data_IF_294332018627
#
_entry.id   IF_294332018627
#
_cell.length_a   1.000
_cell.length_b   1.000
_cell.length_c   1.000
_cell.angle_alpha   90.00
_cell.angle_beta   90.00
_cell.angle_gamma   90.00
#
_symmetry.space_group_name_H-M   'P 1'
#
loop_
_entity.id
_entity.type
_entity.pdbx_description
1 polymer ?
#
# COMPACT_ATOMS: atom_id res chain seq x y z
N UNK A 1 -2.56 -14.19 19.49
CA UNK A 1 -1.67 -13.42 18.38
C UNK A 1 -0.44 -13.85 18.66
N UNK A 2 0.27 -14.44 17.76
CA UNK A 2 1.93 -14.78 17.78
C UNK A 2 2.59 -13.33 17.00
N UNK A 3 3.61 -13.13 17.48
CA UNK A 3 4.36 -12.02 16.71
C UNK A 3 5.14 -12.38 15.47
N UNK A 4 5.56 -11.18 14.95
CA UNK A 4 6.73 -11.59 13.61
C UNK A 4 7.46 -12.22 14.13
N UNK A 5 8.27 -12.13 15.21
CA UNK A 5 9.46 -12.62 15.24
C UNK A 5 9.37 -14.23 15.86
N UNK A 6 7.72 -14.87 16.18
CA UNK A 6 7.83 -15.92 16.70
C UNK A 6 7.35 -16.64 15.44
N UNK A 7 6.82 -16.27 14.24
CA UNK A 7 6.88 -16.23 12.61
C UNK A 7 8.21 -16.67 12.29
N UNK A 8 9.55 -15.77 12.49
CA UNK A 8 10.53 -15.93 12.31
C UNK A 8 11.26 -17.20 12.72
N UNK A 9 11.13 -17.58 14.19
CA UNK A 9 11.71 -18.37 14.53
C UNK A 9 11.24 -19.81 14.38
N UNK A 10 9.81 -19.69 14.08
CA UNK A 10 9.40 -21.14 13.15
C UNK A 10 9.48 -21.65 11.94
N UNK A 11 9.94 -20.28 11.05
CA UNK A 11 10.32 -20.56 9.57
C UNK A 11 11.84 -20.54 10.15
N UNK A 12 12.63 -20.53 10.93
CA UNK A 12 14.23 -20.63 10.95
C UNK A 12 14.38 -22.05 11.59
N UNK A 13 13.65 -22.64 11.93
CA UNK A 13 13.25 -24.23 12.92
C UNK A 13 13.03 -25.09 11.43
N UNK A 14 11.84 -24.73 10.46
CA UNK A 14 11.42 -25.57 9.36
C UNK A 14 13.10 -25.57 8.08
N UNK A 15 13.14 -24.23 7.77
CA UNK A 15 14.71 -24.00 7.52
C UNK A 15 15.92 -24.82 7.88
N UNK A 16 16.32 -25.17 8.85
CA UNK A 16 17.41 -25.51 9.61
C UNK A 16 17.42 -26.92 9.84
N UNK A 17 16.29 -28.11 8.96
CA UNK A 17 15.61 -29.15 8.14
C UNK A 17 16.55 -29.35 7.14
N UNK A 18 16.13 -28.92 5.65
CA UNK A 18 16.58 -28.98 4.72
C UNK A 18 18.11 -27.76 4.14
N UNK A 19 18.07 -27.22 4.99
CA UNK A 19 19.39 -26.18 4.98
C UNK A 19 20.69 -25.94 6.46
N UNK A 20 21.84 -25.96 5.91
CA UNK A 20 22.97 -25.24 6.74
C UNK A 20 22.85 -24.09 7.32
N UNK A 21 21.79 -24.07 8.36
CA UNK A 21 21.55 -22.35 8.62
C UNK A 21 22.39 -21.86 10.20
N UNK A 22 22.51 -20.66 10.09
CA UNK A 22 23.50 -20.58 11.62
C UNK A 22 22.82 -19.22 11.88
N UNK A 23 22.48 -19.97 13.17
CA UNK A 23 22.20 -18.11 14.51
C UNK A 23 22.89 -17.58 14.85
N UNK A 24 23.14 -16.40 14.87
CA UNK A 24 24.26 -15.51 15.70
C UNK A 24 23.08 -14.34 16.03
N UNK A 25 22.88 -14.59 17.38
CA UNK A 25 22.31 -13.77 18.07
C UNK A 25 22.27 -14.08 19.28
N UNK A 26 21.73 -12.98 20.03
CA UNK A 26 21.42 -12.94 21.85
C UNK A 26 20.30 -13.32 22.13
N UNK A 27 19.05 -13.27 21.20
CA UNK A 27 18.11 -13.07 21.81
C UNK A 27 16.97 -14.71 21.36
N UNK A 28 17.53 -15.49 20.76
CA UNK A 28 16.83 -17.48 19.79
C UNK A 28 17.41 -17.60 20.84
N UNK A 29 16.35 -17.84 22.71
CA UNK A 29 17.08 -19.03 23.11
C UNK A 29 16.63 -20.27 23.43
N UNK A 30 15.36 -20.32 22.33
CA UNK A 30 14.62 -21.50 21.83
C UNK A 30 15.48 -22.49 20.45
N UNK A 31 15.76 -21.71 19.89
CA UNK A 31 16.44 -21.91 18.47
C UNK A 31 18.10 -22.65 19.48
N UNK A 32 18.76 -21.76 19.86
CA UNK A 32 19.66 -22.23 20.88
C UNK A 32 19.68 -23.29 21.66
N UNK A 33 18.82 -23.92 22.15
CA UNK A 33 18.08 -25.04 23.25
C UNK A 33 18.61 -26.12 21.87
N UNK A 34 17.44 -26.23 21.32
CA UNK A 34 17.32 -27.21 20.12
C UNK A 34 18.15 -27.34 19.44
N UNK A 35 18.95 -26.70 18.90
CA UNK A 35 20.37 -26.58 17.77
C UNK A 35 21.70 -25.79 17.95
N UNK A 36 22.10 -26.33 19.28
CA UNK A 36 23.54 -25.81 19.69
C UNK A 36 24.54 -25.60 18.73
N UNK A 37 24.58 -26.43 17.98
CA UNK A 37 25.24 -26.56 16.85
C UNK A 37 25.20 -25.79 15.90
N UNK A 38 24.15 -25.00 15.91
CA UNK A 38 23.87 -24.40 14.76
C UNK A 38 23.48 -22.53 15.08
N UNK A 39 24.30 -22.70 16.81
CA UNK A 39 23.57 -21.26 17.32
C UNK A 39 24.91 -20.52 18.11
N UNK A 40 25.20 -19.52 17.99
CA UNK A 40 26.04 -18.77 18.07
C UNK A 40 25.94 -16.88 18.73
N UNK A 41 26.10 -17.34 20.17
CA UNK A 41 25.71 -16.34 20.99
C UNK A 41 26.58 -14.94 20.83
N UNK A 42 26.65 -14.26 19.46
CA UNK A 42 26.58 -13.19 19.11
C UNK A 42 26.16 -12.30 17.72
N UNK A 43 26.29 -11.51 17.67
CA UNK A 43 25.55 -10.49 17.01
C UNK A 43 26.31 -9.75 15.77
N UNK A 44 27.27 -10.39 15.29
CA UNK A 44 28.51 -9.79 14.21
C UNK A 44 27.90 -10.18 13.12
N UNK A 45 28.01 -9.29 12.47
CA UNK A 45 27.69 -9.16 11.00
C UNK A 45 28.99 -9.85 9.85
N UNK A 46 30.16 -9.28 10.81
CA UNK A 46 31.11 -10.02 9.78
C UNK A 46 31.38 -11.51 10.21
N UNK A 47 30.99 -12.14 11.36
CA UNK A 47 30.76 -13.23 11.52
C UNK A 47 30.47 -14.44 10.78
N UNK A 48 29.00 -13.47 10.55
CA UNK A 48 28.16 -13.87 9.40
C UNK A 48 28.81 -14.23 8.04
N UNK A 49 29.47 -13.00 7.98
CA UNK A 49 29.79 -13.06 6.20
C UNK A 49 31.21 -14.37 6.12
N UNK A 50 31.46 -14.47 7.46
CA UNK A 50 32.98 -15.28 7.23
C UNK A 50 31.60 -17.25 7.09
N UNK A 51 30.80 -17.07 7.59
CA UNK A 51 30.18 -17.73 7.54
C UNK A 51 29.43 -18.61 6.44
N UNK A 52 29.12 -17.69 5.59
CA UNK A 52 28.55 -17.52 4.30
C UNK A 52 29.77 -17.60 3.05
N UNK A 53 30.74 -17.35 3.76
CA UNK A 53 31.46 -17.88 2.63
C UNK A 53 32.19 -19.35 2.87
N UNK A 54 31.81 -20.05 3.53
CA UNK A 54 32.25 -21.47 3.91
C UNK A 54 30.50 -22.05 3.48
N UNK A 55 30.00 -21.40 3.07
CA UNK A 55 28.96 -21.91 2.02
C UNK A 55 27.37 -22.28 3.26
N UNK A 56 27.13 -21.85 4.27
CA UNK A 56 26.49 -21.81 5.43
C UNK A 56 25.59 -20.71 4.75
N UNK A 57 24.31 -21.05 5.23
CA UNK A 57 23.28 -19.69 5.49
C UNK A 57 22.95 -18.86 7.17
N UNK A 58 23.63 -18.13 7.15
CA UNK A 58 23.94 -17.29 8.55
C UNK A 58 22.67 -16.49 8.42
N UNK A 59 21.99 -16.25 9.62
CA UNK A 59 20.46 -15.42 10.65
C UNK A 59 21.47 -14.40 11.79
N UNK A 60 21.56 -13.09 10.87
CA UNK A 60 22.46 -12.33 12.37
C UNK A 60 21.33 -11.69 12.71
N UNK A 61 21.15 -11.20 14.09
CA UNK A 61 19.97 -10.41 14.01
C UNK A 61 21.10 -8.96 14.62
N UNK A 62 20.41 -7.92 14.59
CA UNK A 62 20.72 -6.35 15.06
C UNK A 62 19.77 -5.38 15.16
N UNK A 63 20.31 -4.35 16.30
CA UNK A 63 18.93 -3.26 16.77
C UNK A 63 19.08 -2.37 15.93
N UNK A 64 18.36 -1.96 14.83
CA UNK A 64 18.69 -1.03 13.66
C UNK A 64 20.29 -1.43 12.87
N UNK A 65 20.70 -0.65 11.99
CA UNK A 65 22.09 -0.72 11.47
C UNK A 65 22.94 -0.35 13.00
N UNK A 66 22.92 0.13 13.60
CA UNK A 66 23.79 0.03 14.86
C UNK A 66 25.10 -0.17 14.31
N UNK A 67 25.78 -0.95 14.70
CA UNK A 67 27.66 -0.61 15.35
C UNK A 67 27.65 -1.81 14.04
N UNK A 68 26.52 -2.55 13.65
CA UNK A 68 26.91 -3.35 12.29
C UNK A 68 27.08 -2.56 10.62
N UNK A 69 26.47 -1.45 11.22
CA UNK A 69 26.51 -0.68 9.34
C UNK A 69 27.46 -1.06 8.29
N UNK A 70 28.83 -0.45 9.32
CA UNK A 70 29.46 -1.02 7.79
C UNK A 70 29.97 -1.89 7.64
N UNK A 71 29.97 -3.38 8.05
CA UNK A 71 30.06 -4.65 7.76
C UNK A 71 28.28 -5.37 6.88
N UNK A 72 27.09 -4.60 7.38
CA UNK A 72 26.41 -4.75 6.63
C UNK A 72 26.40 -4.36 5.08
N UNK A 73 27.05 -2.93 5.03
CA UNK A 73 27.04 -2.43 3.87
C UNK A 73 28.44 -3.33 2.65
N UNK A 74 29.03 -3.72 3.53
CA UNK A 74 30.53 -4.50 3.32
C UNK A 74 29.42 -5.56 1.97
N UNK A 75 28.68 -6.46 2.86
CA UNK A 75 28.33 -7.47 2.95
C UNK A 75 27.08 -7.12 1.80
N UNK A 76 26.56 -6.62 1.48
CA UNK A 76 25.46 -6.02 0.82
C UNK A 76 26.20 -5.51 -0.59
N UNK A 77 27.66 -4.72 -0.78
CA UNK A 77 28.69 -4.71 -1.69
C UNK A 77 28.76 -5.63 -2.39
N UNK A 78 29.06 -7.12 -1.39
CA UNK A 78 29.02 -8.13 -2.25
C UNK A 78 29.02 -9.05 -2.70
N UNK A 79 27.43 -8.57 -2.16
CA UNK A 79 26.11 -9.68 -2.61
C UNK A 79 26.10 -11.22 -2.03
N UNK A 80 26.71 -10.71 -0.49
CA UNK A 80 27.07 -12.08 0.39
C UNK A 80 25.73 -12.56 1.31
N UNK A 81 25.74 -13.72 1.19
CA UNK A 81 24.68 -14.70 2.04
C UNK A 81 24.15 -14.46 2.59
N UNK A 82 23.86 -13.45 2.91
CA UNK A 82 23.57 -13.11 4.94
C UNK A 82 22.22 -12.37 4.61
N UNK A 83 21.85 -13.16 5.93
CA UNK A 83 19.77 -12.40 6.27
C UNK A 83 20.10 -11.96 7.81
N UNK A 84 20.07 -10.40 7.11
CA UNK A 84 20.13 -9.30 8.65
C UNK A 84 18.65 -9.58 9.50
N UNK A 85 18.05 -9.94 10.76
CA UNK A 85 17.08 -9.95 11.40
C UNK A 85 17.25 -8.53 12.29
N UNK A 86 16.58 -7.72 11.48
CA UNK A 86 16.43 -6.19 12.91
C UNK A 86 15.38 -6.94 13.66
N UNK A 87 15.45 -6.56 14.98
CA UNK A 87 15.01 -6.55 15.96
C UNK A 87 14.19 -5.07 16.96
N UNK A 88 14.55 -4.36 16.26
CA UNK A 88 14.29 -2.66 16.62
C UNK A 88 12.63 -2.12 16.10
N UNK A 89 12.31 -1.56 17.21
CA UNK A 89 10.91 -1.30 16.41
C UNK A 89 10.75 0.32 15.84
N UNK A 90 12.04 0.75 15.79
CA UNK A 90 11.99 2.57 15.17
C UNK A 90 11.84 1.58 13.28
N UNK A 91 11.39 2.82 12.69
CA UNK A 91 11.34 2.30 11.02
C UNK A 91 12.41 3.12 10.43
N UNK A 92 13.47 3.92 10.87
CA UNK A 92 14.33 4.99 10.20
C UNK A 92 15.33 4.53 9.40
N UNK A 93 15.94 3.38 10.46
CA UNK A 93 17.01 2.06 9.70
C UNK A 93 16.55 1.64 8.09
N UNK A 94 15.26 1.47 8.05
CA UNK A 94 14.92 0.89 6.90
C UNK A 94 15.11 2.26 5.58
N UNK A 95 14.90 3.45 5.57
CA UNK A 95 15.12 4.34 4.31
C UNK A 95 16.78 3.78 4.62
N UNK A 96 17.88 3.82 5.24
CA UNK A 96 19.30 3.43 4.98
C UNK A 96 19.42 1.61 4.36
N UNK A 97 18.66 1.00 4.90
CA UNK A 97 19.09 -0.05 4.29
C UNK A 97 18.85 0.08 3.02
N UNK A 98 17.07 0.56 2.57
CA UNK A 98 16.70 0.24 1.20
C UNK A 98 17.83 1.06 0.10
N UNK A 99 18.59 1.47 0.25
CA UNK A 99 19.48 2.42 -0.48
C UNK A 99 20.91 1.76 -0.98
N UNK A 100 21.27 -0.08 -0.22
CA UNK A 100 22.03 -0.82 0.03
C UNK A 100 21.98 -1.45 -1.45
N UNK A 101 23.36 -1.50 -1.82
CA UNK A 101 23.04 -2.43 -3.45
C UNK A 101 22.63 -3.90 -2.77
N UNK A 102 21.98 -4.86 -4.10
CA UNK A 102 21.93 -6.36 -3.60
C UNK A 102 20.93 -6.68 -2.75
N UNK A 103 20.74 -5.32 -1.88
CA UNK A 103 19.41 -6.08 -0.92
C UNK A 103 18.50 -6.32 -0.50
N UNK A 104 17.50 -7.23 -0.08
CA UNK A 104 16.41 -7.00 -0.11
C UNK A 104 15.78 -6.73 1.45
N UNK A 105 14.98 -6.07 1.24
CA UNK A 105 14.18 -5.25 2.76
C UNK A 105 12.92 -5.50 2.70
N UNK A 106 12.53 -6.34 3.99
CA UNK A 106 11.52 -7.09 4.39
C UNK A 106 11.10 -6.69 5.61
N UNK A 107 9.13 -6.55 5.36
CA UNK A 107 8.93 -6.15 6.10
C UNK A 107 7.23 -6.78 6.60
N UNK A 108 7.40 -7.66 7.03
CA UNK A 108 6.37 -8.93 7.61
C UNK A 108 5.31 -8.13 7.91
N UNK A 109 4.05 -8.63 7.71
CA UNK A 109 2.64 -8.22 8.15
C UNK A 109 2.26 -9.01 9.41
N UNK A 110 2.64 -9.74 9.53
CA UNK A 110 2.37 -10.60 10.76
C UNK A 110 3.16 -12.09 10.89
N UNK A 111 2.59 -12.93 11.79
CA UNK A 111 3.27 -14.22 12.25
C UNK A 111 3.22 -14.96 10.84
N UNK A 112 2.55 -15.22 9.98
CA UNK A 112 2.78 -15.80 8.89
C UNK A 112 3.32 -15.35 7.87
N UNK A 113 3.28 -14.33 7.53
CA UNK A 113 4.48 -13.85 6.72
C UNK A 113 5.83 -14.02 7.03
N UNK A 114 6.03 -13.59 8.21
CA UNK A 114 7.46 -13.74 9.15
C UNK A 114 7.90 -14.86 8.78
N UNK A 115 6.96 -16.19 8.66
CA UNK A 115 7.57 -17.40 8.66
C UNK A 115 7.66 -17.23 7.15
N UNK A 116 6.64 -17.28 6.16
CA UNK A 116 6.82 -16.77 4.60
C UNK A 116 8.60 -16.45 4.52
N UNK A 117 9.03 -15.12 4.48
CA UNK A 117 9.99 -14.74 4.33
C UNK A 117 11.10 -15.08 4.80
N UNK A 118 10.94 -15.67 6.25
CA UNK A 118 12.48 -16.77 6.52
C UNK A 118 12.79 -17.29 5.79
N UNK A 119 12.22 -18.53 5.19
CA UNK A 119 11.65 -19.19 4.16
C UNK A 119 12.42 -19.26 3.06
N UNK A 120 11.98 -17.89 2.21
CA UNK A 120 11.80 -17.61 1.17
C UNK A 120 13.49 -16.45 1.23
N UNK A 121 13.74 -15.76 2.42
CA UNK A 121 15.14 -15.98 2.44
C UNK A 121 16.24 -16.80 2.39
N UNK A 122 16.42 -17.80 3.47
CA UNK A 122 16.99 -18.28 3.54
C UNK A 122 17.33 -19.78 2.26
N UNK A 123 16.37 -19.69 1.50
CA UNK A 123 16.49 -20.47 0.35
C UNK A 123 16.89 -19.54 -1.03
N UNK A 124 17.24 -18.51 -1.15
CA UNK A 124 17.74 -17.71 -2.10
C UNK A 124 18.67 -16.92 -1.56
N UNK A 125 19.86 -16.89 -2.82
CA UNK A 125 21.46 -16.12 -2.36
C UNK A 125 21.12 -14.84 -2.08
N UNK A 126 22.47 -14.28 -1.59
CA UNK A 126 22.81 -12.53 -1.60
C UNK A 126 21.54 -12.08 0.12
N UNK A 127 22.12 -10.65 0.08
CA UNK A 127 21.60 -10.29 1.26
C UNK A 127 20.64 -9.66 1.18
N UNK A 128 20.03 -10.43 2.72
CA UNK A 128 18.19 -10.15 3.03
C UNK A 128 18.39 -8.98 4.53
N UNK A 129 17.20 -8.07 4.46
CA UNK A 129 16.91 -7.04 5.85
C UNK A 129 15.52 -7.52 5.64
N UNK A 130 15.61 -8.22 7.26
CA UNK A 130 13.72 -8.45 7.81
C UNK A 130 14.15 -7.55 9.28
N UNK A 131 13.01 -6.50 8.73
CA UNK A 131 12.36 -5.80 10.36
C UNK A 131 11.49 -6.86 10.71
N UNK A 132 11.17 -7.05 11.99
CA UNK A 132 10.39 -8.10 12.89
C UNK A 132 9.98 -7.00 13.96
N UNK A 133 8.57 -6.56 13.85
CA UNK A 133 7.90 -5.36 14.49
C UNK A 133 7.18 -6.76 15.81
N UNK A 134 6.87 -5.86 16.95
CA UNK A 134 5.94 -6.79 17.92
C UNK A 134 4.64 -7.18 17.74
N UNK A 135 4.18 -5.85 17.10
CA UNK A 135 2.76 -6.12 17.02
C UNK A 135 2.26 -7.21 16.72
N UNK A 136 0.64 -7.49 17.12
CA UNK A 136 -0.11 -8.83 16.72
C UNK A 136 -0.79 -8.90 15.61
N UNK A 137 -0.38 -9.34 14.53
CA UNK A 137 -1.96 -9.78 13.28
C UNK A 137 -1.68 -10.88 12.95
N UNK A 138 -3.28 -11.06 12.39
CA UNK A 138 -3.23 -12.58 11.39
C UNK A 138 -3.88 -12.52 9.89
N UNK A 139 -3.87 -11.53 9.16
CA UNK A 139 -4.38 -11.18 8.52
C UNK A 139 -3.69 -12.15 6.63
N UNK A 140 -2.47 -12.59 6.62
CA UNK A 140 -1.80 -13.26 5.76
C UNK A 140 -1.74 -14.44 5.48
N UNK A 141 -2.62 -15.31 6.26
CA UNK A 141 -2.27 -16.48 6.67
C UNK A 141 -2.57 -17.56 4.75
N UNK A 142 -3.62 -17.23 4.25
CA UNK A 142 -3.94 -17.61 3.06
C UNK A 142 -3.52 -16.57 2.11
N UNK A 143 -2.18 -15.73 1.93
CA UNK A 143 -1.84 -15.08 1.02
C UNK A 143 -0.64 -15.78 0.46
N UNK A 144 -0.40 -15.49 -0.76
CA UNK A 144 0.97 -15.51 -1.63
C UNK A 144 2.10 -15.19 -0.81
N UNK A 145 3.38 -15.65 -1.24
CA UNK A 145 4.79 -15.00 -0.44
C UNK A 145 5.87 -14.83 -1.46
N UNK A 146 5.87 -13.89 -2.31
CA UNK A 146 6.77 -13.95 -3.47
C UNK A 146 8.06 -12.67 -3.17
N UNK A 147 9.51 -12.71 -2.84
CA UNK A 147 10.38 -11.55 -2.72
C UNK A 147 10.00 -10.65 -3.90
N UNK A 148 9.35 -9.21 -3.84
CA UNK A 148 9.68 -8.32 -4.62
C UNK A 148 8.32 -7.72 -5.44
N UNK A 149 7.33 -8.66 -4.76
CA UNK A 149 6.07 -8.95 -5.32
C UNK A 149 4.87 -8.48 -4.28
N UNK A 150 3.73 -7.46 -4.52
CA UNK A 150 2.93 -6.89 -3.70
C UNK A 150 1.26 -8.13 -3.81
N UNK A 151 0.85 -8.55 -2.87
CA UNK A 151 -0.38 -8.91 -2.15
C UNK A 151 -1.66 -8.38 -2.69
N UNK A 152 -2.99 -8.75 -3.56
CA UNK A 152 -4.08 -8.00 -3.16
C UNK A 152 -4.36 -7.99 -2.60
N UNK A 153 -4.29 -8.17 -0.87
CA UNK A 153 -5.61 -8.31 -0.04
C UNK A 153 -6.98 -7.75 -0.12
N UNK A 154 -7.07 -6.81 -0.76
CA UNK A 154 -8.52 -6.72 -0.97
C UNK A 154 -8.70 -5.33 -2.68
N UNK A 155 -9.66 -6.27 -3.56
CA UNK A 155 -9.58 -5.12 -4.69
C UNK A 155 -10.74 -3.88 -4.30
N UNK A 156 -10.35 -2.57 -5.24
CA UNK A 156 -11.27 -1.44 -5.41
C UNK A 156 -11.01 -1.18 -7.01
N UNK A 157 -11.77 0.69 -7.00
CA UNK A 157 -11.93 0.89 -8.17
C UNK A 157 -10.83 2.74 -7.85
N UNK A 158 -10.90 2.77 -6.43
CA UNK A 158 -11.04 4.36 -6.34
C UNK A 158 -10.33 4.97 -5.92
N UNK A 159 -9.33 4.21 -4.78
CA UNK A 159 -8.13 4.47 -4.51
C UNK A 159 -7.37 2.84 -4.31
N UNK A 160 -6.24 2.93 -4.42
CA UNK A 160 -5.00 2.20 -3.81
C UNK A 160 -4.19 2.66 -2.99
N UNK A 161 -4.28 1.55 -1.39
CA UNK A 161 -4.02 1.80 -0.27
C UNK A 161 -2.41 0.96 -0.33
N UNK A 162 -1.43 0.90 -0.17
CA UNK A 162 -0.22 0.37 -0.25
C UNK A 162 0.38 0.31 1.42
N UNK A 163 0.49 -0.75 1.91
CA UNK A 163 0.70 -1.14 3.58
C UNK A 163 1.76 -2.13 3.07
N UNK A 164 2.44 -2.28 4.61
CA UNK A 164 3.62 -3.09 5.09
C UNK A 164 3.28 -3.56 6.31
N UNK A 165 3.92 -4.55 6.59
CA UNK A 165 4.37 -4.55 8.30
C UNK A 165 2.90 -4.74 8.97
N UNK A 166 2.53 -4.35 10.31
CA UNK A 166 1.42 -4.29 11.28
C UNK A 166 0.20 -3.27 10.62
N UNK A 167 0.66 -2.25 10.08
CA UNK A 167 0.01 -1.44 9.31
C UNK A 167 -1.11 -1.70 8.40
N UNK A 168 -0.83 -2.90 7.56
CA UNK A 168 -1.58 -3.40 7.16
C UNK A 168 -3.09 -3.70 6.97
N UNK A 169 -2.95 -4.29 8.34
CA UNK A 169 -4.45 -4.17 9.13
C UNK A 169 -5.25 -3.12 9.40
N UNK A 170 -4.56 -2.15 9.71
CA UNK A 170 -5.15 -0.75 9.80
C UNK A 170 -5.77 -0.44 8.29
N UNK A 171 -4.85 -0.44 7.15
CA UNK A 171 -5.56 -0.37 5.80
C UNK A 171 -6.81 -1.18 5.57
N UNK A 172 -6.71 -2.54 5.78
CA UNK A 172 -7.48 -3.09 5.79
C UNK A 172 -9.01 -2.52 6.67
N UNK A 173 -9.09 -2.37 7.44
CA UNK A 173 -9.75 -1.61 8.62
C UNK A 173 -10.40 -0.57 7.67
N UNK A 174 -9.90 0.40 7.46
CA UNK A 174 -9.96 1.65 6.63
C UNK A 174 -10.46 1.60 5.57
N UNK A 175 -10.31 0.44 4.62
CA UNK A 175 -10.74 -0.05 3.46
C UNK A 175 -12.34 -0.29 3.59
N UNK A 176 -12.24 -1.04 4.92
CA UNK A 176 -13.55 -1.30 4.79
C UNK A 176 -14.96 -0.18 5.28
N UNK A 177 -13.98 0.76 5.96
CA UNK A 177 -14.83 1.80 6.66
C UNK A 177 -15.38 2.89 5.54
N UNK A 178 -14.17 2.57 4.61
CA UNK A 178 -14.47 4.00 3.69
C UNK A 178 -15.53 3.09 1.96
N UNK A 179 -15.41 1.62 2.20
CA UNK A 179 -16.80 0.92 1.59
C UNK A 179 -17.99 1.10 1.64
N UNK A 180 -18.03 1.93 3.17
CA UNK A 180 -19.33 1.55 3.61
C UNK A 180 -19.54 3.69 3.20
N UNK A 181 -19.13 4.34 2.47
CA UNK A 181 -19.00 5.43 2.05
C UNK A 181 -18.71 5.54 0.66
N UNK A 182 -18.72 4.29 0.16
CA UNK A 182 -18.91 4.37 -1.30
C UNK A 182 -17.74 4.41 -2.27
N UNK A 183 -16.66 4.30 -1.06
CA UNK A 183 -15.32 4.28 -1.68
C UNK A 183 -14.41 3.05 -1.58
N UNK A 184 -14.31 2.45 -3.06
CA UNK A 184 -13.54 0.92 -2.97
C UNK A 184 -12.26 1.41 -3.07
N UNK A 185 -11.90 0.95 -1.83
CA UNK A 185 -10.04 1.00 -2.45
C UNK A 185 -9.64 -0.57 -2.43
N UNK A 186 -8.66 -0.21 -3.17
CA UNK A 186 -7.38 -1.44 -3.53
C UNK A 186 -6.98 -1.40 -1.97
N UNK A 187 -5.87 -2.88 -1.49
CA UNK A 187 -5.57 -2.66 -0.12
C UNK A 187 -4.07 -4.00 -0.96
N UNK A 188 -3.15 -3.00 -1.01
CA UNK A 188 -1.57 -4.08 -1.58
C UNK A 188 -0.94 -4.49 -0.50
N UNK A 189 -0.86 -5.07 -0.15
CA UNK A 189 1.18 -5.54 0.59
C UNK A 189 1.99 -5.54 0.28
N UNK A 190 2.60 -4.93 0.49
CA UNK A 190 4.22 -4.40 0.01
C UNK A 190 4.81 -4.43 0.67
N UNK A 191 5.07 -6.20 1.58
CA UNK A 191 5.85 -6.59 2.65
C UNK A 191 7.43 -6.56 1.79
N UNK A 192 7.88 -6.31 0.33
CA UNK A 192 9.20 -6.14 0.13
C UNK A 192 9.02 -4.56 -0.46
N UNK A 193 10.32 -3.78 0.23
CA UNK A 193 9.69 -2.64 0.28
C UNK A 193 11.09 -2.30 -1.07
N UNK A 194 12.21 -3.51 -0.56
CA UNK A 194 13.15 -3.22 -1.93
C UNK A 194 13.92 -4.66 -2.03
N UNK A 195 14.00 -4.91 -3.59
CA UNK A 195 12.93 -4.70 -4.94
C UNK A 195 11.45 -4.18 -4.39
N UNK A 196 10.84 -2.90 -5.26
CA UNK A 196 9.76 -2.73 -4.74
C UNK A 196 9.20 -3.34 -6.18
N UNK A 197 7.77 -3.77 -6.04
CA UNK A 197 6.72 -4.06 -7.12
C UNK A 197 6.27 -2.90 -8.03
N UNK A 198 7.13 -2.61 -9.07
CA UNK A 198 6.93 -1.74 -9.83
C UNK A 198 5.78 -1.64 -10.83
N UNK A 199 5.24 -3.76 -10.55
CA UNK A 199 4.32 -3.43 -12.33
C UNK A 199 2.99 -3.58 -11.15
N UNK A 200 3.02 -3.79 -10.52
CA UNK A 200 1.45 -3.74 -9.07
C UNK A 200 1.08 -2.70 -9.15
N UNK A 201 2.78 -1.65 -8.73
CA UNK A 201 2.43 -0.39 -8.48
C UNK A 201 1.83 0.53 -9.78
N UNK A 202 2.76 0.34 -10.98
CA UNK A 202 1.85 0.97 -12.10
C UNK A 202 0.48 0.54 -12.51
N UNK A 203 0.20 -0.52 -12.54
CA UNK A 203 -0.89 -1.54 -12.71
C UNK A 203 -2.09 -0.92 -11.99
N UNK A 204 -1.76 -0.45 -10.35
CA UNK A 204 -2.94 -0.12 -9.47
C UNK A 204 -3.03 1.64 -9.58
N UNK A 205 -1.96 1.96 -10.38
CA UNK A 205 -1.88 3.74 -10.62
C UNK A 205 -2.96 3.97 -11.55
N UNK A 206 -2.77 3.43 -12.86
CA UNK A 206 -3.39 3.38 -13.22
C UNK A 206 -4.69 2.83 -13.29
N UNK A 207 -5.05 1.67 -12.49
CA UNK A 207 -6.54 1.12 -12.15
C UNK A 207 -7.38 2.21 -11.36
N UNK A 208 -6.96 3.24 -9.80
CA UNK A 208 -7.33 3.51 -9.57
C UNK A 208 -7.25 5.43 -9.55
N UNK A 209 -6.20 5.85 -9.98
CA UNK A 209 -6.13 7.13 -10.34
C UNK A 209 -5.06 7.69 -9.48
N UNK A 210 -4.84 7.46 -7.88
CA UNK A 210 -4.49 7.48 -6.71
C UNK A 210 -4.05 6.65 -5.54
N UNK A 211 -3.08 6.90 -5.25
CA UNK A 211 -2.35 6.03 -3.85
C UNK A 211 -2.20 6.58 -2.74
N UNK A 212 -2.58 6.29 -1.61
CA UNK A 212 -2.11 6.49 -0.61
C UNK A 212 -1.37 5.42 0.18
N UNK A 213 0.20 5.59 0.78
CA UNK A 213 1.25 4.74 1.41
C UNK A 213 1.27 5.06 3.20
N UNK A 214 0.65 4.00 3.43
CA UNK A 214 0.88 3.90 5.32
C UNK A 214 1.86 4.40 6.13
N UNK A 215 2.90 4.47 5.72
CA UNK A 215 4.27 4.80 6.11
C UNK A 215 5.29 6.22 5.41
N UNK A 216 6.28 7.00 6.07
CA UNK A 216 7.13 7.22 5.06
C UNK A 216 8.01 6.58 3.95
N UNK A 217 8.60 5.70 4.72
CA UNK A 217 9.86 5.09 3.92
C UNK A 217 9.07 4.29 2.63
N UNK A 218 8.06 3.43 2.99
CA UNK A 218 7.03 2.72 1.58
C UNK A 218 6.77 4.18 0.73
N UNK A 219 5.79 4.88 1.11
CA UNK A 219 5.67 6.32 0.38
C UNK A 219 6.65 6.41 0.09
N UNK A 220 8.09 7.10 0.20
CA UNK A 220 9.19 7.53 -0.50
C UNK A 220 9.76 6.37 -2.00
N UNK A 221 9.59 5.48 -1.72
CA UNK A 221 9.58 4.26 -2.89
C UNK A 221 8.94 4.38 -3.85
N UNK A 222 7.40 4.57 -3.12
CA UNK A 222 6.23 4.46 -4.15
C UNK A 222 6.05 5.81 -4.87
N UNK A 223 6.48 7.17 -4.42
CA UNK A 223 6.70 8.11 -5.03
C UNK A 223 7.94 8.18 -6.07
N UNK A 224 9.08 7.91 -5.46
CA UNK A 224 10.58 7.64 -6.56
C UNK A 224 9.76 7.05 -8.04
N UNK A 225 9.23 5.85 -7.89
CA UNK A 225 8.73 4.78 -9.15
C UNK A 225 7.18 5.58 -10.12
N UNK A 226 6.37 5.81 -9.15
CA UNK A 226 4.98 6.70 -9.76
C UNK A 226 5.56 8.00 -10.11
N UNK A 227 6.55 8.64 -9.69
CA UNK A 227 6.91 9.79 -10.77
C UNK A 227 7.58 9.75 -12.09
N UNK A 228 8.29 9.02 -11.82
CA UNK A 228 9.03 7.90 -13.50
C UNK A 228 8.30 7.38 -14.37
N UNK A 229 6.46 7.09 -14.12
CA UNK A 229 6.16 5.62 -14.49
C UNK A 229 4.82 6.21 -15.18
N UNK A 230 4.29 6.95 -14.06
CA UNK A 230 3.00 6.88 -14.68
C UNK A 230 2.33 7.68 -12.98
N UNK A 231 2.66 8.94 -13.21
CA UNK A 231 2.15 9.93 -12.17
C UNK A 231 0.85 10.19 -11.79
N UNK A 232 0.27 9.87 -10.53
CA UNK A 232 -0.58 10.08 -10.18
C UNK A 232 -0.71 10.55 -8.39
N UNK A 233 -1.61 11.35 -7.80
CA UNK A 233 -1.68 11.75 -6.53
C UNK A 233 -1.18 10.80 -5.96
N UNK A 234 -0.17 11.16 -5.13
CA UNK A 234 0.43 9.92 -4.17
C UNK A 234 0.47 10.83 -2.42
N UNK A 235 -0.56 10.39 -1.62
CA UNK A 235 -0.13 10.65 -0.31
C UNK A 235 0.46 9.94 0.59
N UNK A 236 1.44 10.24 1.59
CA UNK A 236 1.75 9.61 2.58
C UNK A 236 1.37 9.85 3.97
N UNK A 237 1.13 8.75 4.18
CA UNK A 237 0.82 8.90 5.71
C UNK A 237 1.14 7.86 6.95
N UNK A 238 0.16 7.97 8.07
CA UNK A 238 0.11 7.17 9.40
C UNK A 238 -0.76 5.96 9.31
N UNK A 239 -0.40 4.96 10.24
CA UNK A 239 -2.06 4.09 10.21
C UNK A 239 -3.15 4.64 10.54
N UNK A 240 -3.20 5.66 11.58
CA UNK A 240 -3.94 6.47 12.00
C UNK A 240 -4.76 7.23 11.21
N UNK A 241 -4.70 7.72 10.16
CA UNK A 241 -4.70 8.79 9.26
C UNK A 241 -4.90 8.60 7.92
N UNK A 242 -5.00 6.75 7.68
CA UNK A 242 -5.39 6.74 6.20
C UNK A 242 -6.92 6.93 5.41
N UNK A 243 -8.01 6.99 6.59
CA UNK A 243 -9.16 7.41 5.56
C UNK A 243 -9.42 9.12 5.26
N UNK A 244 -8.68 9.51 6.06
CA UNK A 244 -8.56 10.90 5.68
C UNK A 244 -8.07 11.03 4.37
N UNK A 245 -6.53 10.59 4.31
CA UNK A 245 -5.71 10.68 3.29
C UNK A 245 -6.07 9.84 1.86
N UNK A 246 -7.21 9.13 2.15
CA UNK A 246 -7.63 8.83 1.41
C UNK A 246 -8.51 9.47 0.46
N UNK A 247 -9.67 10.17 1.58
CA UNK A 247 -10.42 11.16 1.28
C UNK A 247 -9.74 12.49 -0.06
N UNK A 248 -8.56 12.76 0.77
CA UNK A 248 -7.88 13.89 -0.12
C UNK A 248 -7.25 13.44 -1.18
N UNK A 249 -6.93 12.47 -1.52
CA UNK A 249 -5.91 11.85 -2.48
C UNK A 249 -7.29 11.67 -3.75
N UNK A 250 -8.73 10.95 -3.58
CA UNK A 250 -9.70 11.09 -4.23
C UNK A 250 -9.90 11.91 -4.65
N UNK A 251 -10.13 13.47 -3.49
CA UNK A 251 -10.30 14.28 -3.90
C UNK A 251 -9.52 15.09 -4.91
N UNK A 252 -8.00 14.88 -4.74
CA UNK A 252 -7.16 15.94 -5.79
C UNK A 252 -7.00 15.15 -7.54
N UNK A 253 -7.74 13.56 -7.16
CA UNK A 253 -7.85 13.06 -8.56
C UNK A 253 -9.33 13.60 -9.19
N UNK A 254 -9.85 13.92 -8.55
CA UNK A 254 -11.22 14.42 -8.92
C UNK A 254 -11.19 15.78 -9.30
N UNK A 255 -10.48 16.56 -8.69
CA UNK A 255 -9.64 18.32 -9.15
C UNK A 255 -8.75 17.84 -10.51
N UNK A 256 -8.28 16.95 -10.30
CA UNK A 256 -7.40 17.33 -11.87
C UNK A 256 -8.31 16.45 -12.85
N UNK A 257 -9.22 15.89 -12.84
CA UNK A 257 -9.98 15.41 -13.96
C UNK A 257 -10.50 16.46 -14.46
N UNK A 258 -11.45 17.37 -13.15
CA UNK A 258 -12.13 18.68 -13.44
C UNK A 258 -11.12 19.96 -14.30
N UNK A 259 -9.82 19.82 -14.21
CA UNK A 259 -9.23 20.79 -15.08
C UNK A 259 -8.57 20.08 -16.46
N UNK A 260 -8.45 19.08 -16.49
CA UNK A 260 -8.50 18.47 -17.97
C UNK A 260 -9.60 18.31 -18.62
N UNK A 261 -10.53 18.09 -18.30
CA UNK A 261 -11.88 18.06 -18.48
C UNK A 261 -12.55 19.99 -19.22
N UNK A 262 -11.64 20.64 -18.30
CA UNK A 262 -11.97 21.83 -18.90
C UNK A 262 -11.32 22.58 -20.18
N UNK A 263 -10.07 22.04 -19.97
CA UNK A 263 -9.19 22.65 -21.06
C UNK A 263 -9.63 21.54 -22.26
N UNK A 264 -10.03 20.04 -22.07
CA UNK A 264 -10.31 19.63 -23.56
C UNK A 264 -11.80 19.36 -23.90
N UNK A 265 -12.25 19.74 -22.75
CA UNK A 265 -14.00 19.41 -23.39
C UNK A 265 -14.66 20.77 -23.53
N UNK A 266 -13.83 21.22 -24.37
CA UNK A 266 -14.71 22.31 -25.41
C UNK A 266 -15.56 21.68 -26.24
N UNK A 267 -15.11 20.54 -26.97
CA UNK A 267 -15.49 19.71 -27.51
C UNK A 267 -16.88 18.40 -27.19
N UNK A 268 -17.11 18.60 -26.15
CA UNK A 268 -18.30 17.80 -25.57
C UNK A 268 -19.43 18.50 -24.97
N UNK A 269 -19.38 19.85 -25.27
CA UNK A 269 -20.70 20.66 -24.63
C UNK A 269 -21.23 20.40 -25.72
N UNK A 270 -22.80 19.29 -25.15
CA UNK A 270 -23.80 19.58 -25.72
C UNK A 270 -24.67 20.59 -25.27
N UNK A 271 -24.94 21.57 -26.18
CA UNK A 271 -25.65 22.78 -25.57
C UNK A 271 -27.50 22.53 -25.23
N UNK A 272 -27.03 22.09 -23.84
CA UNK A 272 -28.94 22.05 -23.79
C UNK A 272 -29.68 23.35 -23.78
N UNK A 273 -31.05 23.53 -24.13
CA UNK A 273 -31.81 23.93 -24.02
C UNK A 273 -32.04 24.56 -22.57
N UNK A 274 -32.33 25.98 -22.44
CA UNK A 274 -32.33 26.14 -20.52
C UNK A 274 -33.03 25.84 -19.96
N UNK A 275 -34.38 24.95 -20.44
CA UNK A 275 -35.26 24.30 -20.13
C UNK A 275 -34.55 23.06 -19.24
N UNK A 276 -33.96 22.44 -19.82
CA UNK A 276 -33.02 21.14 -19.14
C UNK A 276 -32.23 21.71 -18.26
N UNK A 277 -31.77 22.30 -18.09
CA UNK A 277 -30.89 23.46 -16.72
C UNK A 277 -31.68 22.67 -15.43
N UNK A 278 -30.28 21.96 -14.68
CA UNK A 278 -30.33 21.42 -12.98
C UNK A 278 -30.46 22.88 -12.65
N UNK A 279 -31.24 23.25 -11.69
CA UNK A 279 -31.14 24.10 -10.74
C UNK A 279 -31.17 23.76 -9.16
N UNK A 280 -29.92 24.39 -8.63
CA UNK A 280 -29.75 23.72 -7.14
C UNK A 280 -30.23 24.04 -6.47
N UNK A 281 -31.03 23.60 -5.13
CA UNK A 281 -31.12 24.43 -3.87
C UNK A 281 -30.38 25.23 -3.58
N UNK A 282 -30.62 26.83 -3.37
CA UNK A 282 -30.05 27.88 -3.00
C UNK A 282 -29.43 28.77 -3.81
N UNK A 283 -29.53 28.19 -5.44
CA UNK A 283 -28.79 29.20 -6.37
C UNK A 283 -27.91 27.99 -6.80
N UNK A 284 -27.95 28.52 -8.50
CA UNK A 284 -26.71 28.33 -9.08
C UNK A 284 -27.56 26.90 -10.48
N UNK A 285 -26.82 27.16 -11.32
CA UNK A 285 -27.22 25.93 -12.67
C UNK A 285 -26.28 25.43 -13.12
N UNK A 286 -26.81 24.38 -12.78
CA UNK A 286 -25.94 22.81 -13.84
C UNK A 286 -26.28 23.06 -15.50
N UNK A 287 -25.41 23.21 -16.51
CA UNK A 287 -25.84 22.88 -17.77
C UNK A 287 -25.28 21.76 -18.64
N UNK A 288 -24.11 20.91 -18.07
CA UNK A 288 -23.47 19.92 -18.59
C UNK A 288 -22.99 19.17 -17.56
N UNK A 289 -22.50 17.91 -17.64
CA UNK A 289 -22.30 16.66 -17.03
C UNK A 289 -20.66 17.05 -16.39
N UNK A 290 -19.99 17.38 -17.34
CA UNK A 290 -18.84 18.50 -16.46
C UNK A 290 -19.29 19.33 -15.77
N UNK A 291 -20.06 20.69 -15.86
CA UNK A 291 -20.28 21.20 -14.88
C UNK A 291 -20.82 20.88 -13.74
N UNK A 292 -21.67 19.09 -13.75
CA UNK A 292 -22.13 18.97 -12.33
C UNK A 292 -20.83 18.64 -11.28
N UNK A 293 -20.12 17.96 -12.34
CA UNK A 293 -18.39 17.48 -11.57
C UNK A 293 -18.16 18.86 -10.81
N UNK A 294 -17.69 19.56 -11.71
CA UNK A 294 -17.28 20.82 -10.74
C UNK A 294 -18.59 22.04 -9.82
N UNK A 295 -19.67 21.50 -10.08
CA UNK A 295 -20.54 21.81 -9.21
C UNK A 295 -20.34 20.95 -7.89
N UNK A 296 -20.08 19.80 -7.54
CA UNK A 296 -20.18 18.61 -6.94
C UNK A 296 -18.89 19.01 -5.78
N UNK A 297 -17.44 19.44 -6.65
CA UNK A 297 -16.16 19.80 -5.71
C UNK A 297 -16.38 20.85 -4.88
N UNK A 298 -17.41 22.31 -5.26
CA UNK A 298 -17.98 23.16 -3.89
C UNK A 298 -19.04 23.40 -3.68
N UNK A 299 -19.78 21.75 -3.86
CA UNK A 299 -21.31 22.00 -3.35
C UNK A 299 -21.14 21.93 -1.92
N UNK A 300 -22.00 22.38 -1.26
CA UNK A 300 -21.77 22.49 0.40
C UNK A 300 -23.05 21.35 0.62
N UNK A 301 -22.50 20.61 1.90
CA UNK A 301 -23.12 19.15 2.16
C UNK A 301 -24.74 19.37 2.12
N UNK A 302 -25.34 20.36 2.54
CA UNK A 302 -26.97 20.90 2.66
C UNK A 302 -27.19 20.82 1.54
N UNK A 303 -26.98 21.06 0.42
CA UNK A 303 -27.27 21.66 -1.09
C UNK A 303 -27.71 20.31 -1.66
N UNK A 304 -26.29 19.36 -1.41
CA UNK A 304 -25.88 18.17 -1.97
C UNK A 304 -26.99 17.27 -1.48
N UNK A 305 -27.46 17.05 -0.16
CA UNK A 305 -28.39 16.12 0.79
C UNK A 305 -29.66 16.41 -0.13
N UNK A 306 -30.30 17.90 -0.05
CA UNK A 306 -31.39 18.16 -0.90
C UNK A 306 -31.88 17.75 -2.09
N UNK A 307 -30.63 17.34 -3.10
CA UNK A 307 -30.39 16.47 -4.12
C UNK A 307 -30.60 15.33 -4.37
N UNK A 308 -29.53 14.86 -3.36
CA UNK A 308 -29.33 13.60 -3.00
C UNK A 308 -29.13 12.96 -2.16
N UNK A 309 -29.62 11.88 -1.41
CA UNK A 309 -29.84 11.38 -0.22
C UNK A 309 -30.47 9.65 -0.68
N UNK A 310 -30.29 8.93 0.97
CA UNK A 310 -30.64 7.64 0.28
C UNK A 310 -32.30 7.00 -0.29
N UNK A 311 -33.36 8.74 -0.07
CA UNK A 311 -34.48 8.16 -1.06
C UNK A 311 -34.33 8.67 -2.65
N UNK A 312 -33.87 9.68 -2.88
CA UNK A 312 -33.30 10.18 -4.21
C UNK A 312 -32.13 10.66 -4.71
N UNK A 313 -31.88 10.56 -6.08
CA UNK A 313 -31.09 11.20 -6.68
C UNK A 313 -31.23 11.88 -7.80
N UNK A 314 -31.61 12.92 -7.73
CA UNK A 314 -32.15 14.03 -8.53
C UNK A 314 -31.41 14.05 -9.65
N UNK A 315 -29.85 14.05 -9.24
CA UNK A 315 -28.98 14.34 -10.48
C UNK A 315 -29.10 12.75 -11.22
N UNK A 316 -29.16 11.38 -10.93
CA UNK A 316 -29.27 10.57 -11.88
C UNK A 316 -30.25 10.92 -12.91
N UNK A 317 -31.40 11.32 -11.93
CA UNK A 317 -32.88 11.43 -13.41
C UNK A 317 -32.36 12.34 -14.77
N UNK A 318 -32.05 13.46 -13.68
CA UNK A 318 -31.71 15.05 -14.61
C UNK A 318 -30.53 14.39 -15.93
N UNK A 319 -29.45 13.92 -15.05
CA UNK A 319 -28.53 12.98 -16.24
C UNK A 319 -29.16 12.07 -17.40
N UNK A 320 -30.08 11.17 -16.95
CA UNK A 320 -30.99 10.19 -17.54
C UNK A 320 -31.87 10.99 -19.10
N UNK A 321 -32.53 12.31 -18.35
CA UNK A 321 -33.62 12.82 -19.15
C UNK A 321 -32.80 13.99 -20.12
N UNK A 322 -31.95 14.92 -19.21
CA UNK A 322 -31.26 15.99 -19.64
C UNK A 322 -30.30 15.65 -20.87
N UNK A 323 -29.77 14.64 -20.91
CA UNK A 323 -28.48 14.03 -21.98
C UNK A 323 -28.80 12.53 -22.28
N UNK A 324 -29.57 12.16 -21.89
CA UNK A 324 -30.14 10.65 -22.57
C UNK A 324 -28.83 9.62 -22.23
N UNK A 325 -28.37 9.29 -20.78
CA UNK A 325 -26.70 8.77 -21.10
C UNK A 325 -27.83 7.95 -19.85
N UNK A 326 -27.97 6.34 -20.12
CA UNK A 326 -28.60 5.53 -19.03
C UNK A 326 -27.83 4.59 -18.31
N UNK A 327 -26.43 4.55 -18.76
CA UNK A 327 -25.41 3.75 -18.03
C UNK A 327 -25.06 4.67 -16.92
N UNK A 328 -24.45 5.78 -17.10
CA UNK A 328 -24.39 6.95 -15.97
C UNK A 328 -25.78 7.15 -15.33
N UNK A 329 -26.43 7.34 -15.29
CA UNK A 329 -27.49 7.54 -14.59
C UNK A 329 -27.64 6.08 -13.81
N UNK A 330 -27.98 5.15 -14.42
CA UNK A 330 -28.04 3.97 -12.91
C UNK A 330 -26.90 4.02 -12.83
N UNK A 331 -25.68 4.08 -13.06
CA UNK A 331 -24.64 4.18 -11.77
C UNK A 331 -24.66 5.60 -10.83
N UNK A 332 -25.13 6.47 -11.17
CA UNK A 332 -25.47 7.54 -9.99
C UNK A 332 -26.78 7.50 -9.23
N UNK A 333 -27.42 6.77 -10.03
CA UNK A 333 -28.99 6.41 -9.21
C UNK A 333 -28.81 5.41 -7.50
N UNK A 334 -27.51 4.41 -7.69
CA UNK A 334 -26.89 3.95 -6.83
C UNK A 334 -25.86 4.44 -5.70
N UNK A 335 -25.37 5.69 -5.89
CA UNK A 335 -24.56 6.34 -5.51
C UNK A 335 -24.92 7.62 -4.40
N UNK A 336 -25.22 7.54 -3.16
CA UNK A 336 -25.75 8.27 -2.55
C UNK A 336 -24.88 9.51 -1.50
N UNK A 337 -23.52 9.49 -1.50
CA UNK A 337 -22.26 10.06 -0.94
C UNK A 337 -22.09 11.11 -2.45
N UNK A 338 -21.75 12.23 -1.55
CA UNK A 338 -20.80 13.60 -2.58
C UNK A 338 -20.09 12.83 -3.39
N UNK A 339 -18.73 12.29 -2.51
CA UNK A 339 -17.37 11.66 -3.14
C UNK A 339 -17.95 10.70 -3.90
N UNK A 340 -18.68 9.62 -3.71
CA UNK A 340 -19.22 8.53 -4.41
C UNK A 340 -19.58 9.01 -5.92
N UNK A 341 -20.93 9.94 -5.61
CA UNK A 341 -21.01 11.08 -7.39
C UNK A 341 -19.82 11.49 -8.09
N UNK A 342 -18.95 12.23 -7.54
CA UNK A 342 -17.76 12.54 -8.39
C UNK A 342 -16.95 11.83 -8.95
N UNK A 343 -16.68 10.59 -7.97
CA UNK A 343 -16.07 9.20 -8.46
C UNK A 343 -16.70 8.62 -9.74
N UNK A 344 -17.81 8.27 -9.71
CA UNK A 344 -18.73 7.70 -10.81
C UNK A 344 -18.39 8.91 -11.96
N UNK A 345 -18.71 9.82 -11.95
CA UNK A 345 -18.83 11.13 -12.54
C UNK A 345 -17.12 11.07 -13.20
N UNK A 346 -16.01 11.10 -12.64
CA UNK A 346 -15.10 11.25 -13.04
C UNK A 346 -13.90 9.98 -13.46
N UNK A 347 -14.81 8.58 -13.58
CA UNK A 347 -14.96 7.74 -14.34
C UNK A 347 -15.44 7.67 -15.53
N UNK A 348 -16.53 8.51 -15.82
CA UNK A 348 -17.30 8.35 -17.03
C UNK A 348 -16.67 9.62 -17.91
N UNK A 349 -15.55 10.86 -17.03
CA UNK A 349 -15.42 11.40 -17.83
C UNK A 349 -13.44 11.39 -18.34
N UNK A 350 -13.04 10.12 -18.30
CA UNK A 350 -11.83 9.66 -18.49
C UNK A 350 -12.68 8.54 -19.66
#
# INVERSE_FOLDING_TARGET
MKTTKEGFEEGLEELSKIKEVIALSTSFKKFAEKHPNKYFKTADAGIAAGMAHEGKTPFVTTVGLGKNWQQIKEICTNNENVKIIDLDEELEDLAIARILPNIKVIIPADYHEAKKATIAAGTTKGPYYIKLLTEKASITEKTAFTVGRMEIMRAGKDCTIISNGPALQNAMMAAEKLSKQEVECTVLDSHTIQPIDKHALIASARLTGCIVATDRILGSAIAETICQNYPVPVRITTPDNIIAEVKNAVMLKCEVCGEIVEEHGKKLQLELRPELYFRLHRGGIIKSIPGLHKALLNMNEETFTYHCNTNKNDFSIWVKEAFNEPILAKNLDKVHTKLGMMLELTRWLK
#
